data_IF_782479527777
#
_entry.id   IF_782479527777
#
_cell.length_a   1.000
_cell.length_b   1.000
_cell.length_c   1.000
_cell.angle_alpha   90.00
_cell.angle_beta   90.00
_cell.angle_gamma   90.00
#
_symmetry.space_group_name_H-M   'P 1'
#
loop_
_entity.id
_entity.type
_entity.pdbx_description
1 polymer ?
#
# COMPACT_ATOMS: atom_id res chain seq x y z
N UNK A 1 -0.23 -0.66 10.26
CA UNK A 1 0.57 0.49 10.14
C UNK A 1 0.45 0.66 8.79
N UNK A 2 -0.26 1.83 8.33
CA UNK A 2 -0.43 2.60 7.13
C UNK A 2 1.30 2.93 6.81
N UNK A 3 1.99 2.42 6.20
CA UNK A 3 3.50 3.19 5.97
C UNK A 3 3.43 4.52 4.97
N UNK A 4 3.10 5.45 5.19
CA UNK A 4 2.89 6.99 4.32
C UNK A 4 4.44 6.93 3.72
N UNK A 5 4.94 6.46 2.22
CA UNK A 5 6.14 7.10 2.12
C UNK A 5 6.56 8.54 0.86
N UNK A 6 6.74 9.32 1.84
CA UNK A 6 7.06 10.48 1.64
C UNK A 6 8.34 10.81 1.14
N UNK A 7 9.01 10.81 0.07
CA UNK A 7 10.40 11.25 -0.67
C UNK A 7 11.19 9.66 -0.70
N UNK A 8 10.85 9.35 -2.00
CA UNK A 8 11.56 7.70 -2.27
C UNK A 8 13.32 7.58 -2.56
N UNK A 9 14.11 8.85 -2.11
CA UNK A 9 15.59 9.06 -2.49
C UNK A 9 16.45 8.01 -1.59
N UNK A 10 16.77 6.88 -2.49
CA UNK A 10 17.95 6.36 -1.46
C UNK A 10 17.38 5.26 -0.51
N UNK A 11 18.45 4.23 -0.04
CA UNK A 11 18.41 3.62 1.22
C UNK A 11 17.40 2.16 0.50
N UNK A 12 17.51 0.75 -0.13
CA UNK A 12 17.21 0.02 -0.19
C UNK A 12 18.42 -1.28 -0.17
N UNK A 13 19.68 -0.73 -0.58
CA UNK A 13 21.13 -1.62 -0.83
C UNK A 13 21.56 -1.62 0.42
N UNK A 14 21.85 -1.02 1.51
CA UNK A 14 22.65 -0.96 2.56
C UNK A 14 22.04 -1.73 3.69
N UNK A 15 20.66 -2.02 3.69
CA UNK A 15 20.15 -2.34 5.11
C UNK A 15 18.98 -3.24 5.26
N UNK A 16 19.06 -4.35 4.13
CA UNK A 16 18.21 -5.40 3.59
C UNK A 16 18.43 -5.87 5.02
N UNK A 17 19.68 -6.84 5.47
CA UNK A 17 19.85 -7.50 6.77
C UNK A 17 19.39 -7.22 8.30
N UNK A 18 19.48 -6.05 8.12
CA UNK A 18 19.59 -4.93 9.57
C UNK A 18 17.78 -5.29 10.03
N UNK A 19 16.78 -5.02 9.08
CA UNK A 19 15.78 -4.88 8.98
C UNK A 19 14.75 -6.45 9.11
N UNK A 20 15.65 -7.39 8.31
CA UNK A 20 15.08 -8.38 8.46
C UNK A 20 14.62 -9.61 9.86
N UNK A 21 15.52 -9.32 11.05
CA UNK A 21 16.03 -10.37 11.54
C UNK A 21 15.11 -9.77 13.19
N UNK A 22 14.15 -8.94 13.29
CA UNK A 22 13.06 -8.56 14.26
C UNK A 22 11.82 -8.49 14.60
N UNK A 23 11.06 -9.76 14.03
CA UNK A 23 9.56 -9.77 14.42
C UNK A 23 8.96 -10.80 14.38
N UNK A 24 9.56 -11.37 15.73
CA UNK A 24 8.79 -12.32 16.17
C UNK A 24 7.65 -11.99 17.71
N UNK A 25 6.49 -12.12 17.78
CA UNK A 25 5.50 -12.31 18.77
C UNK A 25 5.99 -11.17 19.93
N UNK A 26 5.24 -9.99 19.77
CA UNK A 26 5.51 -8.98 21.15
C UNK A 26 3.96 -8.28 21.02
N UNK A 27 3.61 -7.71 22.06
CA UNK A 27 2.49 -7.43 22.14
C UNK A 27 2.19 -5.97 21.37
N UNK A 28 1.54 -5.07 20.75
CA UNK A 28 0.93 -4.13 19.98
C UNK A 28 2.35 -2.73 19.98
N UNK A 29 1.71 -2.50 21.27
CA UNK A 29 2.36 -1.51 22.13
C UNK A 29 4.24 -1.11 21.83
N UNK A 30 4.80 -2.82 21.93
CA UNK A 30 6.06 -3.27 21.90
C UNK A 30 6.75 -3.08 20.42
N UNK A 31 5.74 -3.76 19.22
CA UNK A 31 6.22 -3.59 17.83
C UNK A 31 6.42 -2.04 17.72
N UNK A 32 5.24 -0.73 18.15
CA UNK A 32 5.19 0.30 18.13
C UNK A 32 6.89 1.07 18.06
N UNK A 33 6.41 0.65 19.99
CA UNK A 33 8.12 0.90 20.27
C UNK A 33 9.40 0.59 19.20
N UNK A 34 9.36 -0.58 18.88
CA UNK A 34 10.38 -1.18 18.21
C UNK A 34 10.61 -0.11 16.88
N UNK A 35 9.45 0.10 15.98
CA UNK A 35 9.38 0.85 14.99
C UNK A 35 9.49 2.27 15.39
N UNK A 36 9.42 2.77 16.12
CA UNK A 36 9.78 4.10 17.13
C UNK A 36 11.94 4.16 17.02
N UNK A 37 11.95 2.98 17.54
CA UNK A 37 13.36 3.02 17.75
C UNK A 37 14.13 2.79 16.26
N UNK A 38 13.87 1.96 15.76
CA UNK A 38 14.12 1.62 14.08
C UNK A 38 14.30 2.94 13.39
N UNK A 39 13.44 3.52 13.55
CA UNK A 39 13.06 4.91 12.64
C UNK A 39 14.11 6.15 13.26
N UNK A 40 14.13 6.46 14.35
CA UNK A 40 15.30 7.03 14.83
C UNK A 40 17.09 6.53 14.64
N UNK A 41 16.99 5.78 14.77
CA UNK A 41 18.28 4.72 14.14
C UNK A 41 18.79 5.16 12.69
N UNK A 42 17.58 4.91 12.03
CA UNK A 42 18.04 5.39 10.11
C UNK A 42 17.89 6.73 10.00
N UNK A 43 17.24 7.53 10.96
CA UNK A 43 16.80 8.67 10.80
C UNK A 43 17.18 9.82 9.55
N UNK A 44 18.86 9.78 10.21
CA UNK A 44 20.16 10.18 9.36
C UNK A 44 20.07 9.75 7.85
N UNK A 45 19.22 8.68 7.44
CA UNK A 45 19.18 8.11 6.13
C UNK A 45 17.97 8.03 5.47
N UNK A 46 16.70 8.02 6.55
CA UNK A 46 15.39 8.07 5.77
C UNK A 46 14.94 8.92 6.57
N UNK A 47 13.91 9.87 6.42
CA UNK A 47 12.65 10.53 7.18
C UNK A 47 11.37 9.88 7.49
N UNK A 48 11.50 8.84 8.82
CA UNK A 48 10.19 8.25 9.18
C UNK A 48 9.72 9.18 10.03
N UNK A 49 8.27 9.43 9.66
CA UNK A 49 7.44 10.11 10.82
C UNK A 49 6.09 9.23 11.20
N UNK A 50 6.54 8.69 12.64
CA UNK A 50 4.43 8.30 13.34
C UNK A 50 4.19 9.35 13.38
N UNK A 51 3.04 9.28 12.90
CA UNK A 51 1.43 9.80 12.97
C UNK A 51 0.98 9.29 14.05
N UNK A 52 0.99 10.12 15.65
CA UNK A 52 -0.07 9.54 16.83
C UNK A 52 -1.74 10.46 16.51
N UNK A 53 -2.52 9.66 17.05
CA UNK A 53 -3.91 10.18 16.67
C UNK A 53 -4.50 10.24 15.23
N UNK A 54 -4.42 9.41 14.98
CA UNK A 54 -4.82 9.47 13.10
C UNK A 54 -6.56 9.40 13.55
N UNK A 55 -6.99 11.01 12.48
CA UNK A 55 -8.38 10.94 12.82
C UNK A 55 -8.78 11.65 11.57
N UNK A 56 -9.92 11.80 10.95
CA UNK A 56 -9.90 12.19 9.84
C UNK A 56 -9.82 13.56 9.11
N UNK A 57 -9.24 14.17 9.89
CA UNK A 57 -8.28 15.51 9.60
C UNK A 57 -7.05 15.47 8.60
N UNK A 58 -6.02 14.39 9.52
CA UNK A 58 -4.87 13.85 9.29
C UNK A 58 -4.94 13.08 8.05
N UNK A 59 -6.11 12.29 8.00
CA UNK A 59 -6.52 11.26 6.69
C UNK A 59 -6.58 11.95 5.29
N UNK A 60 -7.39 12.97 5.15
CA UNK A 60 -7.64 14.32 4.40
C UNK A 60 -6.18 14.66 4.01
N UNK A 61 -5.68 15.41 5.02
CA UNK A 61 -4.12 15.70 4.09
C UNK A 61 -2.81 14.34 3.68
N UNK A 62 -3.15 13.08 4.67
CA UNK A 62 -2.39 12.31 3.67
C UNK A 62 -2.61 11.68 1.89
N UNK A 63 -4.21 11.42 2.54
CA UNK A 63 -5.16 11.23 1.32
C UNK A 63 -4.61 12.14 -0.21
N UNK A 64 -4.23 13.30 -0.03
CA UNK A 64 -3.66 14.65 -1.24
C UNK A 64 -2.54 14.49 -0.80
N UNK A 65 -1.37 14.26 -0.32
CA UNK A 65 -0.08 14.79 -0.33
C UNK A 65 0.67 13.19 -0.55
N UNK A 66 0.25 12.09 -0.36
CA UNK A 66 1.42 11.12 -0.85
C UNK A 66 1.21 10.88 -2.13
N UNK A 67 2.18 10.20 -2.94
CA UNK A 67 2.78 9.53 -3.57
C UNK A 67 1.88 7.81 -3.78
N UNK A 68 2.60 7.01 -2.87
CA UNK A 68 2.65 5.80 -2.98
C UNK A 68 1.83 5.69 -1.58
N UNK A 69 0.73 4.75 -1.82
CA UNK A 69 -0.44 4.30 -0.89
C UNK A 69 0.24 2.91 -0.36
N UNK A 70 0.86 2.37 0.51
CA UNK A 70 1.50 1.00 0.88
C UNK A 70 0.55 0.78 2.10
N UNK A 71 -0.31 -0.89 1.27
CA UNK A 71 -1.14 -1.68 2.50
C UNK A 71 -0.60 -2.84 2.17
N UNK A 72 0.09 -3.81 3.56
CA UNK A 72 0.37 -5.09 3.87
C UNK A 72 -0.69 -5.43 4.55
N UNK A 73 -1.93 -5.83 4.36
CA UNK A 73 -2.53 -6.72 5.18
C UNK A 73 -2.39 -8.29 5.17
N UNK A 74 -2.10 -8.87 6.08
CA UNK A 74 -2.31 -10.75 6.12
C UNK A 74 -3.13 -11.30 5.49
N UNK A 75 -3.05 -12.08 4.26
CA UNK A 75 -4.14 -12.64 3.62
C UNK A 75 -4.46 -13.27 4.30
N UNK A 76 -6.04 -14.19 4.78
CA UNK A 76 -7.11 -13.59 3.07
C UNK A 76 -7.86 -12.68 4.48
N UNK A 77 -7.20 -12.05 5.40
CA UNK A 77 -8.16 -10.93 6.44
C UNK A 77 -8.48 -9.61 6.06
N UNK A 78 -7.87 -9.26 5.04
CA UNK A 78 -8.69 -7.63 4.41
C UNK A 78 -9.61 -8.09 3.57
N UNK A 79 -10.91 -7.86 4.47
CA UNK A 79 -12.49 -8.04 3.10
C UNK A 79 -12.51 -6.88 2.95
N UNK A 80 -12.03 -5.65 3.16
CA UNK A 80 -12.64 -4.58 2.25
C UNK A 80 -11.31 -3.31 2.89
N UNK A 81 -10.72 -2.63 1.42
CA UNK A 81 -9.85 -1.43 2.11
C UNK A 81 -10.10 -0.12 1.47
N UNK A 82 -10.78 0.43 1.79
CA UNK A 82 -11.33 1.84 1.66
C UNK A 82 -10.55 2.97 1.54
N UNK A 83 -9.48 2.99 2.08
CA UNK A 83 -8.07 3.93 2.25
C UNK A 83 -7.66 4.02 0.77
N UNK A 84 -7.13 2.73 0.59
CA UNK A 84 -6.62 2.53 -0.94
C UNK A 84 -7.80 3.23 -1.56
N UNK A 85 -8.96 3.36 -1.90
CA UNK A 85 -10.35 3.61 -2.76
C UNK A 85 -9.62 5.21 -2.58
N UNK A 86 -10.08 5.39 -1.55
CA UNK A 86 -9.86 7.08 -1.23
C UNK A 86 -8.69 7.95 -1.57
N UNK A 87 -7.35 7.33 -1.52
CA UNK A 87 -6.29 7.32 -2.06
C UNK A 87 -6.38 7.85 -3.71
N UNK A 88 -7.11 6.68 -4.46
CA UNK A 88 -6.70 6.53 -5.49
C UNK A 88 -7.49 7.83 -6.37
N UNK A 89 -9.02 8.41 -5.43
CA UNK A 89 -9.38 9.25 -6.00
C UNK A 89 -8.65 10.43 -6.07
N UNK A 90 -7.46 10.72 -5.52
CA UNK A 90 -6.68 11.79 -5.46
C UNK A 90 -5.61 11.63 -6.34
N UNK A 91 -5.57 10.37 -7.41
CA UNK A 91 -4.63 10.12 -8.16
C UNK A 91 -2.99 9.18 -7.00
N UNK A 92 -3.11 8.92 -6.04
CA UNK A 92 -2.57 8.39 -5.15
C UNK A 92 -2.45 6.56 -5.93
N UNK A 93 -1.15 6.60 -6.05
CA UNK A 93 -1.02 4.89 -6.70
C UNK A 93 -0.61 3.76 -5.25
N UNK A 94 -1.47 2.91 -5.60
CA UNK A 94 -1.83 1.76 -4.96
C UNK A 94 -0.54 0.77 -4.88
N UNK A 95 0.37 0.21 -3.76
CA UNK A 95 0.86 -0.72 -3.43
C UNK A 95 0.82 -1.73 -2.53
N UNK A 96 0.32 -2.78 -2.72
CA UNK A 96 -0.40 -3.43 -1.75
C UNK A 96 -0.47 -5.12 -2.46
N UNK A 97 -0.26 -6.41 -1.11
CA UNK A 97 -1.10 -7.22 -1.20
C UNK A 97 -2.10 -7.34 -1.99
N UNK A 98 -2.07 -8.71 -3.02
CA UNK A 98 -3.52 -8.62 -3.35
C UNK A 98 -4.52 -9.73 -2.75
N UNK A 99 -5.28 -9.01 -1.99
CA UNK A 99 -6.26 -9.51 -1.04
C UNK A 99 -7.51 -8.16 -1.27
N UNK A 100 -8.54 -8.71 -0.90
CA UNK A 100 -9.39 -7.70 -0.72
C UNK A 100 -10.14 -7.19 -2.00
N UNK A 101 -10.23 -6.25 -2.07
CA UNK A 101 -10.92 -5.34 -3.26
C UNK A 101 -9.65 -4.61 -3.93
N UNK A 102 -8.29 -5.15 -3.80
CA UNK A 102 -7.61 -4.91 -4.43
C UNK A 102 -7.10 -5.91 -5.93
N UNK A 103 -7.70 -6.91 -5.70
CA UNK A 103 -7.85 -8.32 -6.48
C UNK A 103 -8.65 -7.68 -7.56
N UNK A 104 -9.61 -6.54 -7.14
CA UNK A 104 -10.41 -5.81 -8.40
C UNK A 104 -9.79 -5.23 -9.07
N UNK A 105 -9.29 -4.32 -8.25
CA UNK A 105 -8.53 -2.95 -8.49
C UNK A 105 -7.46 -2.61 -9.61
N UNK A 106 -6.29 -4.07 -9.11
CA UNK A 106 -4.94 -4.13 -9.33
C UNK A 106 -4.88 -4.29 -11.09
N UNK A 107 -4.15 -3.63 -11.80
CA UNK A 107 -3.65 -3.96 -13.18
C UNK A 107 -2.29 -3.10 -12.65
N UNK A 108 -1.13 -4.15 -13.14
CA UNK A 108 0.62 -4.27 -12.82
C UNK A 108 0.97 -2.76 -14.12
N UNK A 109 1.52 -2.25 -13.32
CA UNK A 109 1.99 -1.11 -14.04
C UNK A 109 1.29 -0.19 -14.95
N UNK A 110 -0.11 -0.15 -14.63
CA UNK A 110 -1.36 0.90 -15.30
C UNK A 110 -1.60 1.34 -13.97
N UNK A 111 -2.58 0.52 -13.19
CA UNK A 111 -3.22 1.52 -11.27
C UNK A 111 -2.43 1.04 -10.71
N UNK A 112 -1.38 0.40 -10.25
CA UNK A 112 -0.55 0.69 -9.32
C UNK A 112 0.53 -0.67 -9.39
N UNK A 113 0.64 -1.55 -8.20
CA UNK A 113 2.11 -2.21 -8.15
C UNK A 113 1.32 -3.59 -6.94
N UNK A 114 1.15 -4.71 -7.21
CA UNK A 114 1.08 -5.83 -6.63
C UNK A 114 2.11 -6.18 -5.25
N UNK A 115 2.40 -7.03 -4.10
CA UNK A 115 3.13 -7.79 -3.17
C UNK A 115 2.84 -8.89 -3.04
N UNK A 116 3.94 -9.67 -3.42
CA UNK A 116 3.37 -11.21 -3.39
C UNK A 116 3.23 -11.73 -4.79
N UNK A 117 2.78 -13.14 -4.64
CA UNK A 117 2.03 -13.78 -5.74
C UNK A 117 0.77 -13.79 -6.23
N UNK A 118 0.51 -14.16 -6.83
CA UNK A 118 -1.25 -14.12 -7.28
C UNK A 118 -1.61 -15.05 -5.80
N UNK A 119 -3.00 -14.52 -6.04
CA UNK A 119 -3.98 -15.96 -5.00
C UNK A 119 -3.92 -17.24 -6.47
N UNK A 120 -2.78 -17.80 -5.93
CA UNK A 120 -3.44 -19.36 -6.55
C UNK A 120 -4.20 -20.23 -5.50
N UNK A 121 -4.90 -20.95 -5.83
CA UNK A 121 -6.09 -22.30 -5.38
C UNK A 121 -5.05 -22.97 -4.48
N UNK A 122 -3.82 -23.20 -4.95
CA UNK A 122 -2.63 -24.16 -4.25
C UNK A 122 -2.27 -23.41 -3.12
N UNK A 123 -2.00 -23.92 -2.24
CA UNK A 123 -1.23 -23.41 -0.94
C UNK A 123 -1.40 -22.16 -0.50
N UNK A 124 -2.26 -21.76 0.12
CA UNK A 124 -2.34 -20.29 1.14
C UNK A 124 -1.26 -20.85 2.42
N UNK A 125 -0.62 -21.89 2.64
CA UNK A 125 0.14 -22.35 3.25
C UNK A 125 1.96 -22.00 3.02
N UNK A 126 1.85 -21.68 1.82
CA UNK A 126 3.55 -21.71 1.04
C UNK A 126 4.14 -20.24 0.91
N UNK A 127 3.36 -19.33 1.12
CA UNK A 127 3.44 -17.50 1.07
C UNK A 127 3.83 -17.47 2.65
N UNK A 128 5.04 -17.26 2.44
CA UNK A 128 5.85 -16.61 3.79
C UNK A 128 5.99 -15.30 3.53
N UNK A 129 5.94 -14.74 4.66
CA UNK A 129 6.16 -13.25 5.00
C UNK A 129 7.32 -12.74 4.57
N UNK A 130 8.25 -13.51 4.62
CA UNK A 130 9.71 -13.04 3.96
C UNK A 130 9.69 -13.29 2.29
N UNK A 131 8.99 -14.00 1.96
CA UNK A 131 8.97 -13.74 0.16
C UNK A 131 8.24 -12.45 0.17
N UNK A 132 7.02 -12.25 0.80
CA UNK A 132 6.30 -10.81 0.62
C UNK A 132 7.15 -9.99 0.59
N UNK A 133 8.03 -9.91 1.68
CA UNK A 133 9.07 -8.68 1.96
C UNK A 133 9.83 -8.60 1.32
N UNK A 134 10.07 -9.75 0.17
CA UNK A 134 11.30 -9.58 -0.48
C UNK A 134 10.89 -8.85 -1.77
N UNK A 135 9.50 -9.36 -2.30
CA UNK A 135 9.23 -9.09 -3.36
C UNK A 135 8.98 -7.37 -3.21
N UNK A 136 8.60 -6.74 -2.25
CA UNK A 136 8.19 -5.49 -1.84
C UNK A 136 9.23 -5.07 -1.75
N UNK A 137 10.62 -5.14 -1.61
CA UNK A 137 11.93 -4.27 -1.06
C UNK A 137 12.26 -4.21 -3.06
N UNK A 138 12.11 -5.61 -3.79
CA UNK A 138 12.35 -5.32 -5.35
C UNK A 138 11.83 -4.56 -5.87
N UNK A 139 10.51 -4.94 -5.87
CA UNK A 139 9.80 -4.01 -6.47
C UNK A 139 9.79 -2.37 -6.38
N UNK A 140 9.79 -1.87 -4.78
CA UNK A 140 10.69 -0.74 -4.79
C UNK A 140 11.98 -0.17 -5.46
N UNK A 141 12.73 -1.05 -5.30
CA UNK A 141 14.08 -1.12 -6.03
C UNK A 141 14.53 -0.48 -7.20
N UNK A 142 13.38 -1.52 -7.73
CA UNK A 142 13.69 -2.10 -9.69
C UNK A 142 12.44 -1.05 -10.63
N UNK A 143 11.26 -1.37 -9.62
CA UNK A 143 10.39 -0.63 -10.56
C UNK A 143 9.92 0.58 -9.91
N UNK A 144 9.69 0.93 -8.58
CA UNK A 144 8.52 2.64 -8.00
C UNK A 144 9.37 3.32 -8.33
N UNK A 145 10.80 3.10 -7.65
CA UNK A 145 11.91 3.93 -7.50
C UNK A 145 12.58 4.61 -8.57
N UNK A 146 12.92 3.81 -9.46
CA UNK A 146 13.51 4.28 -10.76
C UNK A 146 12.06 5.10 -11.47
N UNK A 147 10.85 4.19 -11.54
CA UNK A 147 9.72 4.97 -12.14
C UNK A 147 9.26 6.65 -12.14
N UNK A 148 9.51 6.82 -10.69
CA UNK A 148 9.19 7.75 -9.46
C UNK A 148 9.86 9.05 -10.14
N UNK A 149 11.52 8.59 -10.47
CA UNK A 149 12.46 9.46 -10.17
C UNK A 149 13.09 9.91 -12.16
N UNK A 150 12.77 8.65 -12.78
CA UNK A 150 13.55 9.27 -14.25
C UNK A 150 12.07 9.04 -15.39
N UNK A 151 11.15 8.71 -14.82
CA UNK A 151 9.87 8.27 -15.97
C UNK A 151 8.94 9.20 -15.40
N UNK A 152 8.74 11.12 -15.32
CA UNK A 152 7.65 11.23 -14.95
C UNK A 152 6.17 10.97 -15.78
N UNK A 153 6.53 10.44 -16.97
CA UNK A 153 5.35 10.63 -18.14
C UNK A 153 4.85 9.46 -17.49
N UNK A 154 5.53 7.93 -17.45
CA UNK A 154 4.54 6.74 -16.86
C UNK A 154 4.15 6.90 -15.30
N UNK A 155 5.01 7.62 -14.35
CA UNK A 155 3.86 8.23 -13.65
C UNK A 155 2.88 8.71 -13.41
N UNK A 156 2.61 9.86 -13.90
CA UNK A 156 1.43 10.66 -14.64
C UNK A 156 0.47 9.46 -15.19
N UNK A 157 1.01 8.76 -15.92
CA UNK A 157 0.36 7.61 -16.62
C UNK A 157 -0.51 6.68 -16.29
N UNK A 158 -0.02 6.55 -14.61
CA UNK A 158 -0.88 5.51 -14.36
C UNK A 158 -1.75 6.42 -13.00
N UNK A 159 -0.73 7.93 -12.46
CA UNK A 159 -1.75 8.17 -11.52
C UNK A 159 -3.31 8.77 -12.03
N UNK A 160 -3.16 8.88 -13.61
CA UNK A 160 -4.46 9.32 -14.36
C UNK A 160 -5.38 7.88 -14.32
N UNK A 161 -4.85 6.76 -14.49
CA UNK A 161 -4.97 5.57 -14.54
C UNK A 161 -5.99 4.60 -13.34
N UNK A 162 -4.97 5.13 -12.16
CA UNK A 162 -5.52 5.13 -10.66
C UNK A 162 -6.94 5.55 -10.65
N UNK A 163 -7.10 7.09 -11.02
CA UNK A 163 -8.19 8.02 -10.77
C UNK A 163 -9.39 7.21 -11.98
N UNK A 164 -9.29 6.90 -13.19
CA UNK A 164 -9.90 6.38 -14.21
C UNK A 164 -10.58 5.19 -14.18
N UNK A 165 -9.73 3.95 -13.64
CA UNK A 165 -10.04 2.64 -12.94
C UNK A 165 -10.70 2.46 -11.86
N UNK A 166 -10.03 3.06 -10.99
CA UNK A 166 -10.33 2.81 -9.59
C UNK A 166 -11.10 3.60 -9.16
N UNK A 167 -10.84 5.09 -8.89
CA UNK A 167 -12.29 6.07 -8.39
C UNK A 167 -13.27 6.20 -9.49
N UNK A 168 -13.35 5.66 -10.75
CA UNK A 168 -14.83 5.48 -11.19
C UNK A 168 -15.62 4.77 -10.75
N UNK A 169 -14.55 2.93 -10.91
CA UNK A 169 -15.84 1.86 -10.10
C UNK A 169 -15.44 1.73 -8.87
N UNK A 170 -14.82 2.67 -8.01
CA UNK A 170 -15.14 1.88 -6.41
C UNK A 170 -15.57 3.26 -6.10
N UNK A 171 -16.62 3.84 -5.99
CA UNK A 171 -17.57 5.03 -6.06
C UNK A 171 -19.40 4.51 -4.56
N UNK A 172 -19.50 5.60 -3.97
CA UNK A 172 -20.49 4.89 -2.97
C UNK A 172 -21.90 5.28 -3.71
N UNK A 173 -21.93 6.00 -5.05
CA UNK A 173 -23.34 5.84 -5.77
C UNK A 173 -23.26 4.92 -6.51
N UNK A 174 -22.29 3.90 -7.12
CA UNK A 174 -22.30 3.06 -7.26
C UNK A 174 -23.10 1.87 -6.43
N UNK A 175 -22.33 1.84 -5.48
CA UNK A 175 -22.40 0.54 -4.15
C UNK A 175 -24.38 0.47 -4.49
N UNK A 176 -24.36 1.95 -3.44
CA UNK A 176 -26.40 2.72 -3.61
C UNK A 176 -27.15 1.88 -4.70
N UNK A 177 -26.72 2.26 -5.92
CA UNK A 177 -27.34 1.98 -6.94
C UNK A 177 -27.44 0.73 -7.02
N UNK A 178 -26.60 -0.50 -6.81
CA UNK A 178 -26.58 -1.52 -6.66
C UNK A 178 -27.43 -2.04 -5.24
N UNK A 179 -27.28 -1.52 -4.48
CA UNK A 179 -28.09 -2.25 -3.25
C UNK A 179 -29.59 -1.84 -3.47
N UNK A 180 -29.81 -0.66 -3.68
CA UNK A 180 -31.27 -0.53 -3.79
C UNK A 180 -31.63 -1.55 -5.21
N UNK A 181 -31.25 -1.36 -6.34
CA UNK A 181 -31.91 -2.36 -7.64
C UNK A 181 -31.83 -3.91 -7.25
N UNK A 182 -30.77 -4.55 -6.48
CA UNK A 182 -30.15 -5.94 -6.71
C UNK A 182 -30.77 -6.47 -5.09
N UNK A 183 -30.96 -5.88 -4.05
CA UNK A 183 -31.36 -6.28 -2.46
C UNK A 183 -32.70 -5.98 -2.32
N UNK A 184 -33.03 -4.56 -2.57
CA UNK A 184 -34.68 -3.69 -1.67
C UNK A 184 -35.88 -3.94 -3.16
N UNK A 185 -35.45 -3.86 -4.43
CA UNK A 185 -36.26 -3.48 -5.36
C UNK A 185 -36.87 -5.06 -5.83
N UNK A 186 -36.05 -5.88 -5.03
CA UNK A 186 -36.83 -7.38 -6.28
C UNK A 186 -38.37 -7.61 -6.21
#
# INVERSE_FOLDING_TARGET
>A
IILVLVNLHLIFKKNKNKLRRKIINTKKKEIIKKIINLSKEIKKEIKIVYLKNYNMAVAKLLVAGVDVWLNTPKRPLEASGTSGMKAAHNGVINFSILDGWWIEGHIEDVTGWSIGSLPSEVSLDEQSDDKDADDLYNKLETKIIPTYYNDKAKWIYIMKNSIGKIAYYFNTHRMMRRYVTEAYIC
#
